data_IF_406275215358
#
_entry.id   IF_406275215358
#
_cell.length_a   1.000
_cell.length_b   1.000
_cell.length_c   1.000
_cell.angle_alpha   90.00
_cell.angle_beta   90.00
_cell.angle_gamma   90.00
#
_symmetry.space_group_name_H-M   'P 1'
#
loop_
_entity.id
_entity.type
_entity.pdbx_description
1 polymer ?
#
# COMPACT_ATOMS: atom_id res chain seq x y z
N UNK A 1 -0.26 21.55 -7.00
CA UNK A 1 -1.14 21.01 -6.15
C UNK A 1 -1.25 21.52 -5.01
N UNK A 2 -0.69 21.46 -3.99
CA UNK A 2 -0.97 21.70 -2.65
C UNK A 2 -1.93 22.69 -2.38
N UNK A 3 -2.51 23.92 -3.36
CA UNK A 3 -3.27 24.34 -3.40
C UNK A 3 -4.70 24.29 -3.34
N UNK A 4 -5.02 23.29 -3.76
CA UNK A 4 -6.35 22.64 -4.35
C UNK A 4 -6.22 21.00 -2.97
N UNK A 5 -5.18 20.83 -2.38
CA UNK A 5 -5.30 20.15 -1.04
C UNK A 5 -5.86 20.56 -0.03
N UNK A 6 -6.23 21.79 0.15
CA UNK A 6 -6.74 22.70 0.83
C UNK A 6 -8.26 22.76 0.60
N UNK A 7 -8.66 22.29 -0.40
CA UNK A 7 -10.56 22.18 -0.33
C UNK A 7 -10.69 21.18 0.39
N UNK A 8 -10.81 19.79 0.63
CA UNK A 8 -10.72 18.47 1.32
C UNK A 8 -10.62 19.12 2.89
N UNK A 9 -9.63 19.45 3.06
CA UNK A 9 -8.67 20.06 4.58
C UNK A 9 -10.17 21.34 5.09
N UNK A 10 -10.40 21.98 4.27
CA UNK A 10 -11.51 23.12 4.62
C UNK A 10 -12.47 22.83 4.97
N UNK A 11 -13.06 21.72 4.14
CA UNK A 11 -14.74 21.21 4.34
C UNK A 11 -14.79 20.11 4.92
N UNK A 12 -13.11 19.35 5.69
CA UNK A 12 -13.35 18.70 6.86
C UNK A 12 -13.33 19.41 8.17
N UNK A 13 -12.60 20.48 8.06
CA UNK A 13 -12.92 21.58 9.55
C UNK A 13 -13.86 21.79 9.52
N UNK A 14 -14.40 22.68 8.88
CA UNK A 14 -15.84 22.92 8.89
C UNK A 14 -16.69 22.19 9.40
N UNK A 15 -16.55 20.70 8.52
CA UNK A 15 -17.21 19.74 8.82
C UNK A 15 -17.30 19.43 10.50
N UNK A 16 -16.01 19.15 11.14
CA UNK A 16 -16.02 18.83 12.61
C UNK A 16 -16.60 19.77 13.62
N UNK A 17 -16.68 21.24 12.88
CA UNK A 17 -17.21 22.55 13.98
C UNK A 17 -19.21 21.33 14.02
N UNK A 18 -19.33 20.45 12.67
CA UNK A 18 -20.82 20.25 13.59
C UNK A 18 -21.08 18.72 13.74
N UNK A 19 -19.52 17.91 13.94
CA UNK A 19 -19.74 17.15 14.74
C UNK A 19 -20.20 17.01 16.02
N UNK A 20 -20.69 15.86 17.21
CA UNK A 20 -20.71 15.76 18.50
C UNK A 20 -19.75 15.32 19.09
N UNK A 21 -19.08 16.04 20.22
CA UNK A 21 -18.25 15.02 20.91
C UNK A 21 -18.74 13.44 21.10
N UNK A 22 -17.58 12.78 20.96
CA UNK A 22 -17.54 11.37 21.03
C UNK A 22 -18.39 10.77 22.34
N UNK A 23 -19.00 9.99 22.85
CA UNK A 23 -20.29 9.79 23.87
C UNK A 23 -19.32 9.03 25.05
N UNK A 24 -18.20 8.44 24.06
CA UNK A 24 -17.06 7.79 25.03
C UNK A 24 -16.34 8.99 25.89
N UNK A 25 -15.84 9.65 25.20
CA UNK A 25 -15.22 10.90 26.10
C UNK A 25 -16.22 11.88 26.89
N UNK A 26 -17.82 12.00 26.73
CA UNK A 26 -18.29 12.53 27.39
C UNK A 26 -18.89 11.45 28.64
N UNK A 27 -19.37 10.59 28.46
CA UNK A 27 -19.12 9.12 29.67
C UNK A 27 -18.09 9.57 30.31
N UNK A 28 -16.79 9.66 30.09
CA UNK A 28 -15.51 10.18 31.09
C UNK A 28 -15.38 11.18 31.80
N UNK A 29 -15.26 11.69 31.01
CA UNK A 29 -14.82 13.48 31.35
C UNK A 29 -16.18 14.42 31.74
N UNK A 30 -17.31 14.14 31.48
CA UNK A 30 -18.82 14.52 31.56
C UNK A 30 -19.65 13.80 32.56
N UNK A 31 -20.79 14.47 32.23
CA UNK A 31 -22.14 14.06 32.52
C UNK A 31 -22.84 12.78 32.27
N UNK A 32 -23.62 11.77 32.59
CA UNK A 32 -24.29 10.33 32.11
C UNK A 32 -25.07 11.37 30.90
N UNK A 33 -25.90 12.27 31.34
CA UNK A 33 -27.27 12.82 30.75
C UNK A 33 -26.56 13.41 29.28
N UNK A 34 -25.49 14.18 29.37
CA UNK A 34 -24.95 14.45 28.12
C UNK A 34 -24.44 13.16 27.10
N UNK A 35 -24.51 12.52 27.54
CA UNK A 35 -23.51 10.99 27.09
C UNK A 35 -25.07 10.51 26.33
N UNK A 36 -26.08 10.35 26.63
CA UNK A 36 -27.18 10.19 26.68
C UNK A 36 -28.18 10.85 25.82
N UNK A 37 -27.85 12.17 25.91
CA UNK A 37 -28.37 12.92 24.75
C UNK A 37 -27.72 13.05 23.42
N UNK A 38 -26.73 12.65 23.33
CA UNK A 38 -26.19 12.62 22.36
C UNK A 38 -26.02 11.02 21.51
N UNK A 39 -26.13 10.12 22.10
CA UNK A 39 -26.28 9.01 21.73
C UNK A 39 -28.38 9.01 21.29
N UNK A 40 -29.01 9.40 22.23
CA UNK A 40 -30.59 9.40 21.42
C UNK A 40 -30.86 10.29 20.50
N UNK A 41 -29.41 11.49 19.60
CA UNK A 41 -29.67 11.98 18.51
C UNK A 41 -29.10 10.69 17.43
N UNK A 42 -27.71 9.75 17.80
CA UNK A 42 -27.49 9.25 16.88
C UNK A 42 -28.47 8.32 16.83
N UNK A 43 -28.94 7.37 17.41
CA UNK A 43 -29.11 6.43 17.03
C UNK A 43 -31.59 6.85 16.97
N UNK A 44 -31.47 7.80 16.92
CA UNK A 44 -33.17 8.34 16.30
C UNK A 44 -34.07 8.20 17.82
N UNK A 45 -33.41 8.12 18.95
CA UNK A 45 -33.97 7.90 20.23
C UNK A 45 -34.62 6.18 20.13
N UNK A 46 -33.73 5.71 19.94
CA UNK A 46 -34.56 4.07 19.87
C UNK A 46 -33.66 3.86 21.27
N UNK A 47 -34.26 3.91 22.72
CA UNK A 47 -33.87 3.39 23.34
C UNK A 47 -33.37 2.38 24.19
N UNK A 48 -33.71 0.90 23.37
CA UNK A 48 -33.05 -0.09 23.56
C UNK A 48 -31.57 -0.29 23.23
N UNK A 49 -31.53 0.57 22.04
CA UNK A 49 -30.25 0.46 21.33
C UNK A 49 -29.15 1.33 22.46
N UNK A 50 -29.76 2.42 22.86
CA UNK A 50 -29.20 3.80 23.56
C UNK A 50 -28.76 3.10 24.86
N UNK A 51 -29.39 2.34 25.38
CA UNK A 51 -29.01 1.29 27.10
C UNK A 51 -28.04 0.29 26.34
N UNK A 52 -28.08 -0.02 25.72
CA UNK A 52 -26.85 -1.34 24.75
C UNK A 52 -26.06 -0.71 24.77
N UNK A 53 -25.69 0.32 23.70
CA UNK A 53 -24.41 1.40 23.83
C UNK A 53 -24.16 2.08 25.18
N UNK A 54 -24.60 2.34 25.95
CA UNK A 54 -24.52 2.76 27.02
C UNK A 54 -23.73 1.93 28.10
N UNK A 55 -24.13 0.58 28.44
CA UNK A 55 -24.06 -0.56 28.97
C UNK A 55 -22.39 -1.00 28.76
N UNK A 56 -22.41 -0.93 26.85
CA UNK A 56 -21.49 -1.51 26.54
C UNK A 56 -19.82 -0.28 27.17
N UNK A 57 -19.94 1.08 27.14
CA UNK A 57 -19.53 2.27 26.99
C UNK A 57 -18.98 1.94 29.22
N UNK A 58 -20.23 1.92 30.07
CA UNK A 58 -19.57 1.40 31.38
C UNK A 58 -18.72 0.26 31.89
N UNK A 59 -18.97 -0.93 31.03
CA UNK A 59 -18.63 -2.21 31.01
C UNK A 59 -17.09 -1.89 30.83
N UNK A 60 -16.85 -1.02 29.69
CA UNK A 60 -15.28 -0.55 28.95
C UNK A 60 -14.70 0.43 29.92
N UNK A 61 -15.09 1.58 30.53
CA UNK A 61 -14.50 2.33 31.34
C UNK A 61 -14.42 1.43 32.86
N UNK A 62 -15.13 0.98 33.41
CA UNK A 62 -14.65 -0.06 34.65
C UNK A 62 -13.84 -0.91 34.37
N UNK A 63 -13.64 -1.37 33.03
CA UNK A 63 -12.45 -2.37 32.75
C UNK A 63 -11.34 -1.37 32.83
N UNK A 64 -11.20 -0.43 32.11
CA UNK A 64 -9.89 0.34 31.87
C UNK A 64 -9.91 1.01 33.30
N UNK A 65 -10.33 1.27 34.41
CA UNK A 65 -10.68 1.61 35.77
C UNK A 65 -9.57 0.49 36.32
N UNK A 66 -10.04 -0.76 36.72
CA UNK A 66 -9.79 -1.93 37.10
C UNK A 66 -8.17 -2.10 36.54
N UNK A 67 -8.26 -1.86 35.36
CA UNK A 67 -7.06 -2.21 35.10
C UNK A 67 -5.55 -1.09 35.07
N UNK A 68 -6.47 0.09 35.42
CA UNK A 68 -5.25 0.90 35.93
C UNK A 68 -4.57 0.79 37.55
N UNK A 69 -5.84 -0.11 38.21
CA UNK A 69 -5.34 -0.29 39.21
C UNK A 69 -4.53 -1.12 39.34
N UNK A 70 -4.66 -2.26 38.36
CA UNK A 70 -3.32 -3.25 38.48
C UNK A 70 -2.21 -3.02 37.98
N UNK A 71 -2.15 -2.31 37.35
CA UNK A 71 -1.29 -2.33 36.35
C UNK A 71 -0.17 -1.14 36.36
N UNK A 72 -1.06 0.09 36.77
CA UNK A 72 -0.20 1.26 37.67
C UNK A 72 -0.18 2.22 35.98
N UNK A 73 0.21 3.14 36.46
CA UNK A 73 0.15 4.74 34.93
C UNK A 73 1.79 4.23 34.90
N UNK A 74 2.14 3.03 34.51
CA UNK A 74 3.01 3.08 33.84
C UNK A 74 3.18 3.36 32.60
N UNK A 75 4.26 3.32 31.39
CA UNK A 75 4.09 3.63 29.86
C UNK A 75 3.25 2.62 29.00
N UNK A 76 2.20 2.98 29.02
CA UNK A 76 1.35 2.22 27.76
C UNK A 76 2.11 1.46 27.37
N UNK A 77 3.09 2.02 25.89
CA UNK A 77 3.71 1.06 25.32
C UNK A 77 4.88 -0.32 25.97
N UNK A 78 5.32 0.18 27.13
CA UNK A 78 5.99 -1.14 27.98
C UNK A 78 4.98 -2.12 28.47
N UNK A 79 3.88 -1.57 28.44
CA UNK A 79 2.74 -2.29 28.82
C UNK A 79 2.61 -3.10 27.73
N UNK A 80 2.33 -2.96 26.61
CA UNK A 80 2.20 -3.56 25.04
C UNK A 80 3.12 -4.51 25.46
N UNK A 81 4.27 -4.43 25.32
CA UNK A 81 5.40 -5.16 25.17
C UNK A 81 5.77 -5.90 25.54
N UNK A 82 5.45 -5.84 27.01
CA UNK A 82 5.49 -6.99 28.02
C UNK A 82 3.56 -7.78 28.10
N UNK A 83 2.74 -7.36 27.55
CA UNK A 83 1.65 -8.60 27.50
C UNK A 83 1.75 -9.18 26.13
N UNK A 84 1.76 -10.34 26.28
CA UNK A 84 2.37 -11.45 24.95
C UNK A 84 1.30 -11.53 23.72
N UNK A 85 -0.12 -11.66 24.60
CA UNK A 85 -0.94 -11.23 23.70
C UNK A 85 -1.39 -10.22 23.26
N UNK A 86 -1.04 -8.97 23.54
CA UNK A 86 -1.19 -7.47 22.32
C UNK A 86 0.25 -7.25 21.67
N UNK A 87 1.69 -7.70 22.38
CA UNK A 87 2.64 -7.83 21.64
C UNK A 87 2.36 -9.01 20.08
N UNK A 88 1.59 -9.62 20.18
CA UNK A 88 1.34 -10.71 19.14
C UNK A 88 0.72 -9.89 18.35
N UNK A 89 -0.59 -9.54 18.73
CA UNK A 89 -1.45 -8.48 17.73
C UNK A 89 -0.89 -7.21 17.41
N UNK A 90 0.09 -6.78 17.96
CA UNK A 90 0.72 -5.65 17.36
C UNK A 90 1.91 -6.00 16.58
N UNK A 91 2.88 -6.95 16.44
CA UNK A 91 3.59 -7.58 15.48
C UNK A 91 3.02 -7.99 14.15
N UNK A 92 1.81 -8.80 14.29
CA UNK A 92 0.89 -9.24 12.90
C UNK A 92 0.69 -7.86 12.71
N UNK A 93 -0.08 -6.59 13.15
CA UNK A 93 -0.72 -5.52 12.68
C UNK A 93 0.23 -4.79 11.91
N UNK A 94 1.62 -4.63 12.73
CA UNK A 94 3.35 -3.89 12.01
C UNK A 94 3.37 -4.65 11.01
N UNK A 95 3.72 -6.04 10.63
CA UNK A 95 3.86 -6.82 9.89
C UNK A 95 2.76 -6.64 8.43
N UNK A 96 1.70 -6.87 8.64
CA UNK A 96 0.49 -6.59 7.63
C UNK A 96 0.98 -4.90 6.96
N UNK A 97 1.52 -4.05 7.69
CA UNK A 97 1.21 -2.87 7.18
C UNK A 97 2.96 -2.39 6.18
N UNK A 98 3.76 -3.13 7.16
CA UNK A 98 5.22 -3.19 6.16
C UNK A 98 5.14 -4.08 5.30
N UNK A 99 4.42 -5.34 5.07
CA UNK A 99 4.62 -5.83 3.64
C UNK A 99 3.62 -5.46 3.13
N UNK A 100 2.23 -5.01 3.06
CA UNK A 100 1.28 -4.33 2.28
C UNK A 100 2.57 -3.14 1.49
N UNK A 101 3.96 -2.46 2.16
CA UNK A 101 4.30 -1.26 1.28
C UNK A 101 5.45 -1.71 0.50
N UNK A 102 5.72 -2.99 1.03
CA UNK A 102 6.87 -3.69 0.40
C UNK A 102 6.65 -4.62 -0.36
N UNK A 103 5.39 -4.58 -0.94
CA UNK A 103 4.65 -5.16 -1.94
C UNK A 103 4.98 -4.37 -3.29
N UNK A 104 5.47 -3.12 -2.90
CA UNK A 104 5.63 -2.02 -4.43
C UNK A 104 4.58 -1.12 -4.89
N UNK A 105 3.22 -1.20 -3.84
CA UNK A 105 1.78 -0.67 -4.60
C UNK A 105 2.70 0.85 -4.60
N UNK A 106 2.69 1.94 -3.78
CA UNK A 106 3.24 2.74 -3.45
C UNK A 106 4.40 3.50 -4.90
N UNK A 107 4.94 2.79 -4.89
CA UNK A 107 6.04 2.46 -5.87
C UNK A 107 5.35 2.55 -7.64
N UNK A 108 4.92 1.03 -7.62
CA UNK A 108 4.17 1.26 -8.79
C UNK A 108 2.68 2.40 -9.22
N UNK A 109 2.33 3.50 -7.82
CA UNK A 109 1.53 4.14 -7.99
C UNK A 109 2.19 5.40 -8.31
N UNK A 110 3.42 5.63 -7.93
CA UNK A 110 4.38 7.18 -7.67
C UNK A 110 4.63 7.36 -9.05
N UNK A 111 5.52 5.93 -10.20
CA UNK A 111 5.49 5.95 -10.96
C UNK A 111 5.48 5.41 -12.04
N UNK A 112 3.42 4.93 -11.99
CA UNK A 112 2.79 4.61 -12.74
C UNK A 112 3.25 5.26 -14.32
N UNK A 113 2.83 6.39 -14.40
CA UNK A 113 3.12 7.31 -15.81
C UNK A 113 4.92 6.57 -16.22
N UNK A 114 6.05 6.91 -15.48
CA UNK A 114 7.35 5.90 -15.95
C UNK A 114 7.25 4.69 -16.41
N UNK A 115 6.17 4.13 -15.93
CA UNK A 115 5.89 2.79 -15.84
C UNK A 115 5.47 2.47 -17.65
N UNK A 116 4.29 3.55 -17.33
CA UNK A 116 3.47 3.22 -18.93
C UNK A 116 4.49 3.68 -20.52
N UNK A 117 5.36 4.70 -19.98
CA UNK A 117 6.30 5.57 -20.96
C UNK A 117 7.62 4.28 -21.14
N UNK A 118 7.78 3.93 -20.18
CA UNK A 118 8.98 2.43 -20.36
C UNK A 118 8.24 1.34 -21.42
N UNK A 119 7.13 1.55 -21.27
CA UNK A 119 6.40 0.33 -21.65
C UNK A 119 6.23 0.79 -23.12
N UNK A 120 6.50 1.78 -23.73
CA UNK A 120 6.37 2.04 -25.31
C UNK A 120 5.20 3.49 -25.69
N UNK A 121 4.47 4.03 -24.53
CA UNK A 121 3.46 5.06 -24.85
C UNK A 121 3.85 6.61 -24.74
N UNK A 122 4.37 7.19 -26.06
CA UNK A 122 5.05 7.70 -26.40
C UNK A 122 4.41 9.19 -26.32
N UNK A 123 2.78 9.07 -26.08
CA UNK A 123 1.96 10.58 -26.14
C UNK A 123 1.64 10.79 -24.06
N UNK A 124 2.20 11.91 -23.95
CA UNK A 124 1.94 12.05 -22.61
C UNK A 124 0.16 12.77 -22.50
N UNK A 125 -0.50 12.55 -22.85
CA UNK A 125 -1.86 12.69 -23.12
C UNK A 125 -2.43 11.29 -23.26
N UNK A 126 -2.05 10.43 -23.80
CA UNK A 126 -2.72 8.93 -23.46
C UNK A 126 -1.87 8.95 -22.45
N UNK A 127 -0.86 8.57 -21.92
CA UNK A 127 -0.74 8.27 -20.36
C UNK A 127 -0.96 8.70 -19.16
N UNK A 128 -1.51 10.28 -19.39
CA UNK A 128 -1.91 10.60 -18.65
C UNK A 128 -3.39 9.97 -18.57
N UNK A 129 -4.54 9.84 -19.61
CA UNK A 129 -5.71 9.49 -19.58
C UNK A 129 -5.38 7.99 -19.20
N UNK A 130 -4.54 6.75 -20.12
CA UNK A 130 -4.24 5.37 -18.82
C UNK A 130 -4.39 6.12 -17.76
N UNK A 131 -3.73 6.51 -16.81
CA UNK A 131 -3.09 6.72 -15.55
C UNK A 131 -4.22 6.79 -14.84
N UNK A 132 -5.38 7.90 -15.62
CA UNK A 132 -6.61 8.41 -14.81
C UNK A 132 -7.31 7.07 -14.80
N UNK A 133 -7.49 6.31 -16.30
CA UNK A 133 -8.26 4.63 -16.30
C UNK A 133 -7.44 3.66 -15.21
N UNK A 134 -6.72 3.55 -14.94
CA UNK A 134 -5.72 2.62 -14.01
C UNK A 134 -6.60 3.06 -12.53
N UNK A 135 -6.12 4.38 -11.93
CA UNK A 135 -7.01 5.40 -10.90
C UNK A 135 -8.21 4.89 -10.22
N UNK A 136 -9.23 5.09 -11.62
CA UNK A 136 -10.57 5.07 -11.76
C UNK A 136 -11.23 3.28 -11.39
N UNK A 137 -9.98 2.24 -12.34
CA UNK A 137 -10.02 1.11 -11.77
C UNK A 137 -9.83 0.50 -10.07
N UNK A 138 -9.05 1.15 -10.00
CA UNK A 138 -8.52 1.23 -8.35
C UNK A 138 -9.38 1.56 -7.67
N UNK A 139 -10.12 2.72 -7.90
CA UNK A 139 -11.54 3.03 -6.88
C UNK A 139 -12.44 2.46 -7.17
N UNK A 140 -13.08 1.90 -8.20
CA UNK A 140 -14.21 0.81 -8.21
C UNK A 140 -13.76 -0.29 -7.69
N UNK A 141 -12.80 -1.41 -8.15
CA UNK A 141 -12.01 -2.25 -7.53
C UNK A 141 -12.22 -1.98 -5.72
N UNK A 142 -12.07 -0.75 -5.08
CA UNK A 142 -12.24 -1.03 -3.35
C UNK A 142 -14.00 -0.94 -3.05
N UNK A 143 -14.50 -1.02 -4.12
CA UNK A 143 -16.28 -1.61 -4.04
C UNK A 143 -16.24 -2.98 -3.53
N UNK A 144 -15.19 -4.15 -4.15
CA UNK A 144 -15.41 -5.17 -4.08
C UNK A 144 -15.32 -5.95 -2.49
N UNK A 145 -14.04 -5.47 -2.22
CA UNK A 145 -14.13 -5.68 -0.21
C UNK A 145 -15.39 -5.09 0.64
N UNK A 146 -16.29 -3.81 0.42
CA UNK A 146 -16.89 -3.33 1.22
C UNK A 146 -18.58 -4.35 1.16
N UNK A 147 -18.35 -5.35 -0.08
CA UNK A 147 -19.89 -5.90 0.03
C UNK A 147 -19.18 -7.43 0.15
N UNK A 148 -17.79 -7.72 0.26
CA UNK A 148 -17.86 -9.35 0.57
C UNK A 148 -16.63 -9.57 1.61
N UNK A 149 -16.73 -8.35 2.52
CA UNK A 149 -15.74 -8.53 3.96
C UNK A 149 -16.80 -9.12 4.83
N UNK A 150 -17.95 -8.75 4.99
CA UNK A 150 -18.70 -9.30 6.30
C UNK A 150 -19.16 -10.82 5.32
N UNK A 151 -18.99 -11.30 4.06
CA UNK A 151 -19.88 -12.51 3.29
C UNK A 151 -18.26 -13.36 3.62
N UNK A 152 -17.70 -13.28 2.87
CA UNK A 152 -16.35 -14.52 3.01
C UNK A 152 -15.39 -14.30 3.73
N UNK A 153 -15.38 -12.92 4.71
CA UNK A 153 -14.10 -12.87 6.00
C UNK A 153 -13.40 -11.94 5.81
N UNK A 154 -12.33 -12.11 6.42
CA UNK A 154 -11.33 -11.23 6.53
C UNK A 154 -9.81 -11.78 5.93
N UNK A 155 -9.80 -13.10 6.46
CA UNK A 155 -8.50 -13.66 6.31
C UNK A 155 -8.39 -14.59 4.87
N UNK A 156 -9.92 -15.08 4.20
CA UNK A 156 -9.82 -15.02 3.02
C UNK A 156 -9.84 -14.11 1.81
N UNK A 157 -10.28 -12.87 1.99
CA UNK A 157 -9.96 -12.22 0.73
C UNK A 157 -8.73 -11.23 1.16
N UNK A 158 -7.79 -11.36 2.71
CA UNK A 158 -6.74 -10.67 3.12
C UNK A 158 -5.88 -11.52 1.49
N UNK A 159 -5.92 -13.10 1.99
CA UNK A 159 -5.41 -14.02 1.11
C UNK A 159 -4.95 -14.15 -0.53
N UNK A 160 -6.66 -14.08 -0.96
CA UNK A 160 -6.72 -14.47 -2.05
C UNK A 160 -5.98 -12.96 -3.03
N UNK A 161 -6.22 -11.93 -2.31
CA UNK A 161 -5.55 -10.54 -3.31
C UNK A 161 -4.34 -10.49 -2.87
N UNK A 162 -3.27 -11.29 -1.78
CA UNK A 162 -2.11 -11.50 -1.80
C UNK A 162 -1.57 -12.05 -2.54
N UNK A 163 -2.21 -13.12 -2.81
CA UNK A 163 -2.21 -14.01 -4.17
C UNK A 163 -2.02 -13.41 -5.53
N UNK A 164 -3.31 -12.69 -5.68
CA UNK A 164 -3.37 -12.08 -7.10
C UNK A 164 -1.96 -10.87 -7.17
N UNK A 165 -1.99 -10.37 -6.24
CA UNK A 165 -0.32 -9.62 -6.40
C UNK A 165 0.27 -10.40 -6.32
N UNK A 166 0.94 -11.40 -5.73
CA UNK A 166 1.80 -12.32 -6.18
C UNK A 166 2.32 -12.45 -7.93
N UNK A 167 0.89 -13.26 -8.33
CA UNK A 167 1.02 -13.36 -9.15
C UNK A 167 1.03 -12.45 -10.26
N UNK A 168 0.48 -10.93 -10.14
CA UNK A 168 0.66 -9.81 -10.97
C UNK A 168 2.14 -9.35 -10.92
N UNK A 169 2.58 -9.28 -9.95
CA UNK A 169 4.38 -8.74 -9.67
C UNK A 169 4.91 -10.35 -10.65
N UNK A 170 5.09 -11.45 -10.49
CA UNK A 170 5.41 -12.06 -11.66
C UNK A 170 5.23 -12.03 -12.83
N UNK A 171 3.86 -11.97 -13.62
CA UNK A 171 3.90 -11.20 -14.71
C UNK A 171 3.94 -10.31 -15.00
N UNK A 172 4.79 -9.29 -14.42
CA UNK A 172 4.72 -8.13 -14.64
C UNK A 172 6.66 -7.84 -14.91
N UNK A 173 7.06 -8.48 -13.88
CA UNK A 173 8.68 -9.25 -13.82
C UNK A 173 9.19 -9.78 -15.25
N UNK A 174 8.17 -10.31 -15.71
CA UNK A 174 8.06 -11.82 -16.91
C UNK A 174 7.79 -10.92 -18.22
N UNK A 175 7.03 -9.69 -17.99
CA UNK A 175 6.55 -9.08 -18.97
C UNK A 175 7.72 -7.52 -19.69
N UNK A 176 8.18 -7.18 -18.30
CA UNK A 176 10.22 -6.44 -18.47
C UNK A 176 10.76 -7.27 -19.26
N UNK A 177 10.98 -8.76 -18.91
CA UNK A 177 11.98 -9.79 -18.79
C UNK A 177 11.79 -9.51 -20.40
N UNK A 178 10.64 -9.62 -21.04
CA UNK A 178 10.46 -9.89 -22.64
C UNK A 178 10.85 -8.56 -23.37
N UNK A 179 10.57 -7.62 -22.64
CA UNK A 179 10.90 -6.13 -23.29
C UNK A 179 12.33 -6.11 -23.16
N UNK A 180 13.23 -6.40 -22.30
CA UNK A 180 14.45 -6.37 -22.25
C UNK A 180 15.21 -7.75 -23.77
N UNK A 181 14.70 -9.11 -23.49
CA UNK A 181 15.12 -9.75 -24.60
C UNK A 181 15.01 -9.23 -26.52
N UNK A 182 13.85 -8.38 -25.90
CA UNK A 182 13.17 -8.08 -27.49
C UNK A 182 14.01 -6.78 -28.31
N UNK A 183 14.45 -6.14 -26.68
CA UNK A 183 15.19 -4.62 -27.03
C UNK A 183 16.32 -4.57 -27.91
N UNK A 184 16.62 -3.57 -29.02
CA UNK A 184 17.69 -3.55 -29.58
C UNK A 184 19.18 -3.45 -29.12
N UNK A 185 19.90 -3.92 -30.13
CA UNK A 185 20.92 -4.01 -28.97
C UNK A 185 22.07 -2.62 -29.25
N UNK A 186 23.15 -2.28 -28.27
CA UNK A 186 23.81 -1.21 -28.49
C UNK A 186 25.00 -1.74 -29.53
N UNK A 187 25.47 -0.42 -30.17
CA UNK A 187 26.95 -0.56 -31.18
C UNK A 187 27.68 0.59 -30.18
N UNK A 188 29.36 0.13 -30.09
CA UNK A 188 30.40 0.59 -29.84
C UNK A 188 30.40 2.35 -30.24
N UNK A 189 30.80 3.35 -29.79
CA UNK A 189 31.26 4.39 -30.67
C UNK A 189 32.65 4.42 -30.22
N UNK A 190 33.06 4.06 -31.10
CA UNK A 190 34.76 4.57 -30.92
C UNK A 190 35.51 5.49 -30.98
N UNK A 191 34.98 6.96 -31.07
CA UNK A 191 35.37 8.06 -30.85
C UNK A 191 35.28 9.11 -30.29
N UNK A 192 34.88 9.14 -29.12
CA UNK A 192 34.50 10.14 -27.89
C UNK A 192 35.69 10.18 -26.86
N UNK A 193 36.04 10.89 -26.02
CA UNK A 193 36.90 10.84 -24.96
C UNK A 193 35.88 9.79 -23.91
N UNK A 194 36.56 8.93 -23.16
CA UNK A 194 36.07 7.77 -22.63
C UNK A 194 35.61 8.01 -21.38
N UNK A 195 35.96 9.31 -20.31
CA UNK A 195 35.69 9.48 -18.69
C UNK A 195 34.19 9.47 -18.83
N UNK A 196 33.57 10.18 -19.52
CA UNK A 196 32.00 10.41 -19.02
C UNK A 196 30.58 9.39 -19.97
N UNK A 197 31.55 8.63 -21.08
CA UNK A 197 30.69 8.10 -21.96
C UNK A 197 31.27 7.00 -21.17
N UNK A 198 31.94 6.17 -20.50
CA UNK A 198 32.32 4.71 -19.79
C UNK A 198 31.35 4.23 -19.44
N UNK A 199 30.21 4.73 -18.44
CA UNK A 199 29.33 4.16 -18.15
C UNK A 199 27.94 3.75 -18.95
N UNK A 200 27.39 4.47 -19.84
CA UNK A 200 26.32 4.31 -20.35
C UNK A 200 27.21 3.61 -21.78
N UNK A 201 28.19 3.26 -22.01
CA UNK A 201 28.91 2.27 -23.33
C UNK A 201 28.65 0.80 -22.95
N UNK A 202 28.74 0.82 -21.44
CA UNK A 202 28.65 -0.91 -21.13
C UNK A 202 27.66 -1.48 -21.43
N UNK A 203 26.34 -0.64 -21.31
CA UNK A 203 25.51 -1.32 -21.77
C UNK A 203 24.87 -2.48 -22.79
N UNK A 204 24.55 -3.07 -22.52
CA UNK A 204 24.59 -4.22 -24.01
C UNK A 204 22.87 -4.05 -25.05
N UNK A 205 21.95 -3.48 -24.19
CA UNK A 205 20.51 -2.87 -25.13
C UNK A 205 20.14 -1.96 -24.76
N UNK A 206 18.63 -1.40 -25.22
CA UNK A 206 18.11 -0.48 -24.76
C UNK A 206 17.44 -0.47 -23.68
N UNK A 207 17.03 -1.37 -23.51
CA UNK A 207 16.02 -1.49 -21.79
C UNK A 207 17.39 -0.89 -20.69
N UNK A 208 17.87 -1.70 -21.06
CA UNK A 208 19.50 -1.17 -19.93
C UNK A 208 19.88 0.17 -19.48
N UNK A 209 19.95 0.79 -21.12
CA UNK A 209 20.33 2.05 -21.50
C UNK A 209 19.07 3.22 -20.93
N UNK A 210 17.68 2.56 -21.18
CA UNK A 210 17.03 3.46 -20.42
C UNK A 210 16.53 3.39 -18.90
N UNK A 211 17.40 2.08 -18.59
CA UNK A 211 17.12 1.99 -17.23
C UNK A 211 17.63 3.00 -16.06
N UNK A 212 18.79 3.51 -16.81
CA UNK A 212 20.01 3.97 -16.04
C UNK A 212 19.27 5.63 -16.11
N UNK A 213 19.36 6.49 -15.06
CA UNK A 213 18.76 8.03 -14.84
C UNK A 213 19.59 8.84 -15.65
N UNK A 214 20.70 8.68 -16.01
CA UNK A 214 21.81 9.40 -16.91
C UNK A 214 22.39 9.18 -18.12
N UNK A 215 21.77 7.98 -18.72
CA UNK A 215 21.80 7.59 -19.82
C UNK A 215 20.31 7.62 -20.82
N UNK A 216 20.39 7.25 -21.93
CA UNK A 216 19.63 7.51 -23.08
C UNK A 216 20.17 6.69 -24.20
N UNK A 217 18.84 6.34 -25.04
CA UNK A 217 19.14 5.32 -26.26
C UNK A 217 19.19 6.40 -27.34
N UNK A 218 19.91 6.49 -28.27
CA UNK A 218 19.82 7.46 -29.78
C UNK A 218 19.65 5.94 -30.48
N UNK A 219 18.56 5.78 -31.48
CA UNK A 219 18.69 4.97 -32.97
C UNK A 219 18.28 5.58 -34.01
N UNK A 220 18.85 4.84 -35.22
CA UNK A 220 18.08 4.74 -36.45
C UNK A 220 16.69 4.04 -36.60
N UNK A 221 15.72 4.42 -37.42
CA UNK A 221 14.57 3.76 -37.40
C UNK A 221 15.10 2.10 -37.45
N UNK A 222 14.41 1.03 -36.96
CA UNK A 222 14.49 -0.53 -37.44
C UNK A 222 15.97 -0.91 -37.37
N UNK A 223 17.00 0.02 -36.76
CA UNK A 223 18.62 -0.83 -36.32
C UNK A 223 19.01 -0.22 -35.22
N UNK A 224 20.52 -0.58 -35.09
CA UNK A 224 21.12 -1.09 -33.57
C UNK A 224 21.56 0.63 -33.72
N UNK A 225 21.34 0.76 -32.30
CA UNK A 225 21.38 2.29 -31.85
C UNK A 225 22.66 2.20 -30.79
N UNK A 226 23.07 3.74 -29.94
CA UNK A 226 24.19 4.27 -29.25
C UNK A 226 23.30 4.27 -27.95
N UNK A 227 23.76 3.98 -27.05
CA UNK A 227 23.55 4.18 -25.07
C UNK A 227 24.48 5.29 -25.26
N UNK A 228 23.65 6.67 -24.67
CA UNK A 228 24.85 8.21 -24.68
C UNK A 228 24.03 8.73 -23.72
N UNK A 229 25.09 9.34 -22.88
CA UNK A 229 24.49 10.38 -21.69
C UNK A 229 24.07 11.09 -22.01
N UNK A 230 22.53 11.50 -20.63
CA UNK A 230 21.48 12.50 -21.36
C UNK A 230 22.17 13.80 -20.84
N UNK A 231 21.35 15.14 -21.83
CA UNK A 231 21.98 16.20 -21.79
C UNK A 231 21.45 17.01 -20.24
N UNK A 232 22.04 17.62 -19.23
CA UNK A 232 21.53 18.07 -17.65
C UNK A 232 20.98 19.26 -18.06
N UNK A 233 20.44 19.85 -19.16
CA UNK A 233 19.57 20.82 -19.48
C UNK A 233 17.98 20.68 -19.78
N UNK A 234 18.20 19.50 -21.03
CA UNK A 234 16.91 18.55 -21.63
C UNK A 234 17.24 17.43 -21.90
N UNK A 235 17.25 16.61 -21.04
CA UNK A 235 17.00 14.91 -20.78
C UNK A 235 16.63 14.44 -21.72
N UNK A 236 15.03 14.65 -21.96
CA UNK A 236 14.14 14.14 -22.75
C UNK A 236 14.25 14.19 -23.88
N UNK A 237 14.77 15.20 -24.01
CA UNK A 237 14.55 15.31 -25.72
C UNK A 237 16.20 15.55 -26.61
N UNK A 238 17.51 15.25 -25.95
CA UNK A 238 18.70 15.43 -26.64
C UNK A 238 19.99 14.54 -25.80
N UNK A 239 21.01 13.95 -26.30
CA UNK A 239 22.04 13.32 -25.50
C UNK A 239 22.83 14.47 -25.35
N UNK A 240 24.40 13.79 -24.29
CA UNK A 240 24.99 15.36 -24.48
C UNK A 240 26.30 15.40 -25.46
N UNK A 241 26.60 13.83 -26.33
CA UNK A 241 27.19 13.82 -27.25
C UNK A 241 27.07 12.79 -28.04
N UNK A 242 27.22 12.60 -29.44
CA UNK A 242 26.79 11.58 -30.47
C UNK A 242 25.81 11.95 -31.50
N UNK A 243 24.71 11.07 -32.32
CA UNK A 243 23.96 11.41 -33.07
C UNK A 243 22.52 12.22 -32.64
N UNK A 244 22.11 11.69 -31.66
CA UNK A 244 20.77 12.99 -30.39
C UNK A 244 21.63 14.08 -29.77
N UNK A 245 22.51 14.54 -30.13
CA UNK A 245 23.00 15.78 -29.26
C UNK A 245 22.63 17.18 -30.05
N UNK A 246 22.28 17.28 -30.97
CA UNK A 246 21.84 18.55 -31.93
C UNK A 246 19.96 18.68 -31.16
N UNK A 247 19.17 20.25 -31.75
CA UNK A 247 18.32 19.82 -31.61
C UNK A 247 17.17 19.45 -32.46
N UNK A 248 16.38 18.59 -31.86
CA UNK A 248 15.26 17.85 -32.88
C UNK A 248 14.42 18.82 -34.06
N UNK A 249 14.16 18.63 -34.83
CA UNK A 249 13.23 18.56 -35.69
C UNK A 249 11.90 17.85 -35.46
N UNK A 250 10.58 18.29 -35.27
CA UNK A 250 9.81 17.43 -34.59
C UNK A 250 9.84 16.06 -33.83
N UNK A 251 10.68 16.10 -33.11
CA UNK A 251 10.96 15.55 -32.18
C UNK A 251 12.31 14.15 -32.63
N UNK A 252 12.59 14.28 -33.88
CA UNK A 252 13.99 13.43 -34.85
C UNK A 252 15.06 14.28 -34.69
N UNK A 253 15.94 13.76 -34.85
CA UNK A 253 17.23 13.95 -35.26
C UNK A 253 17.50 13.92 -36.82
N UNK A 254 18.21 14.97 -37.46
CA UNK A 254 18.53 14.61 -38.82
C UNK A 254 20.07 14.38 -38.72
N UNK A 255 20.91 13.60 -39.29
CA UNK A 255 22.53 13.56 -39.47
C UNK A 255 22.52 13.04 -41.13
N UNK A 256 23.28 13.73 -41.63
CA UNK A 256 23.76 13.25 -43.38
C UNK A 256 22.33 12.20 -43.90
N UNK A 257 21.36 12.58 -43.58
CA UNK A 257 19.78 12.26 -44.05
C UNK A 257 19.65 11.22 -43.49
N UNK A 258 19.97 10.53 -42.25
CA UNK A 258 19.69 9.83 -41.94
C UNK A 258 19.13 10.18 -40.30
N UNK A 259 17.86 9.49 -39.95
CA UNK A 259 16.58 10.07 -38.89
C UNK A 259 16.78 9.39 -37.29
N UNK A 260 17.70 9.98 -36.66
CA UNK A 260 17.86 9.02 -35.42
C UNK A 260 16.64 9.61 -34.30
N UNK A 261 16.32 8.72 -33.61
CA UNK A 261 15.20 8.71 -32.53
C UNK A 261 15.71 8.94 -31.55
N UNK A 262 15.94 9.91 -30.27
CA UNK A 262 16.23 10.30 -28.70
C UNK A 262 14.79 9.51 -28.22
N UNK A 263 15.73 8.02 -26.93
CA UNK A 263 14.46 7.48 -26.29
C UNK A 263 14.76 7.25 -24.68
N UNK A 264 15.14 8.50 -24.17
CA UNK A 264 15.40 8.37 -22.53
C UNK A 264 15.04 7.36 -21.69
N UNK A 265 13.57 6.89 -22.05
CA UNK A 265 12.50 6.32 -20.87
C UNK A 265 12.63 4.77 -21.29
N UNK A 266 12.17 4.83 -22.46
CA UNK A 266 11.69 3.80 -24.06
C UNK A 266 11.99 2.71 -24.64
N UNK A 267 11.64 1.74 -25.08
CA UNK A 267 12.68 0.78 -26.41
C UNK A 267 11.70 0.85 -27.44
N UNK A 268 11.44 1.08 -28.67
CA UNK A 268 10.94 0.54 -29.46
C UNK A 268 10.78 -0.46 -29.85
N UNK A 269 9.54 -1.11 -29.16
CA UNK A 269 9.27 -2.70 -29.37
C UNK A 269 8.41 -2.99 -29.73
N UNK A 270 8.49 -4.30 -30.32
CA UNK A 270 7.06 -4.62 -31.05
C UNK A 270 5.70 -4.20 -30.22
N UNK A 271 4.53 -3.75 -30.93
CA UNK A 271 3.66 -2.94 -29.77
C UNK A 271 3.10 -4.17 -29.23
N UNK A 272 3.29 -5.13 -29.93
CA UNK A 272 2.13 -6.10 -28.57
C UNK A 272 2.88 -6.45 -27.35
N UNK A 273 4.45 -5.95 -27.14
CA UNK A 273 4.68 -6.18 -25.89
C UNK A 273 4.53 -5.34 -24.93
N UNK A 274 4.23 -3.67 -25.50
CA UNK A 274 3.67 -3.20 -24.84
C UNK A 274 2.59 -2.30 -24.25
N UNK A 275 1.45 -3.19 -24.28
CA UNK A 275 0.33 -3.61 -23.84
C UNK A 275 0.14 -3.91 -23.09
N UNK A 276 1.26 -5.66 -22.78
CA UNK A 276 1.66 -6.44 -21.52
C UNK A 276 1.31 -5.65 -20.33
N UNK A 277 2.33 -5.39 -19.92
CA UNK A 277 2.87 -4.34 -18.63
C UNK A 277 1.60 -3.49 -17.97
N UNK A 278 1.06 -2.22 -18.96
CA UNK A 278 -0.16 -2.06 -18.53
C UNK A 278 -1.66 -2.77 -18.21
N UNK A 279 -1.79 -3.88 -18.92
CA UNK A 279 -2.86 -5.08 -18.27
C UNK A 279 -2.63 -5.56 -17.26
N UNK A 280 -1.18 -5.75 -17.22
CA UNK A 280 -0.53 -6.83 -16.01
C UNK A 280 -0.60 -5.94 -14.50
N UNK A 281 -0.50 -4.04 -14.90
CA UNK A 281 -0.59 -3.52 -13.93
C UNK A 281 -2.04 -3.04 -13.08
N UNK A 282 -2.89 -2.83 -14.03
CA UNK A 282 -4.50 -3.12 -13.62
C UNK A 282 -4.77 -3.81 -13.04
N UNK A 283 -3.93 -5.63 -13.19
CA UNK A 283 -4.63 -6.86 -12.84
C UNK A 283 -3.76 -6.37 -11.19
N UNK A 284 -2.51 -6.02 -10.85
CA UNK A 284 -2.22 -5.89 -9.86
C UNK A 284 -2.75 -4.25 -8.95
N UNK A 285 -3.20 -3.54 -9.53
CA UNK A 285 -3.97 -2.47 -8.65
C UNK A 285 -5.72 -3.28 -8.70
N UNK A 286 -6.32 -4.03 -9.47
CA UNK A 286 -7.65 -4.59 -9.21
C UNK A 286 -7.36 -5.52 -8.15
N UNK A 287 -5.98 -6.68 -8.22
CA UNK A 287 -5.88 -7.37 -6.94
C UNK A 287 -5.36 -6.88 -5.20
N UNK A 288 -4.89 -5.83 -5.52
CA UNK A 288 -4.28 -5.36 -4.35
C UNK A 288 -5.56 -4.13 -3.54
N UNK A 289 -6.04 -3.77 -4.29
CA UNK A 289 -7.42 -3.01 -4.44
C UNK A 289 -8.69 -3.68 -3.28
N UNK A 290 -8.78 -5.43 -3.63
CA UNK A 290 -9.60 -6.23 -3.22
C UNK A 290 -9.73 -6.55 -1.81
N UNK A 291 -8.59 -6.27 -1.82
CA UNK A 291 -8.32 -6.85 0.02
C UNK A 291 -6.98 -6.94 0.95
N UNK A 292 -5.92 -6.27 -0.02
CA UNK A 292 -4.47 -5.92 1.10
C UNK A 292 -4.70 -4.57 1.07
N UNK A 293 -5.71 -3.47 0.33
CA UNK A 293 -5.83 -2.62 0.14
C UNK A 293 -6.53 -2.36 1.65
N UNK A 294 -7.20 -2.34 1.81
CA UNK A 294 -8.33 -2.05 3.01
C UNK A 294 -7.93 -2.88 3.96
N UNK A 295 -7.43 -4.33 3.96
CA UNK A 295 -7.91 -5.40 5.39
C UNK A 295 -6.64 -4.96 6.25
N UNK A 296 -5.50 -4.58 5.78
CA UNK A 296 -4.86 -4.28 7.07
C UNK A 296 -5.48 -3.08 7.74
N UNK A 297 -5.72 -2.05 7.42
CA UNK A 297 -6.18 -1.11 8.35
C UNK A 297 -7.72 -1.94 8.95
N UNK A 298 -8.95 -2.08 8.42
CA UNK A 298 -9.78 -3.34 9.47
C UNK A 298 -9.28 -3.43 10.58
N UNK A 299 -8.28 -4.68 10.14
CA UNK A 299 -7.42 -6.06 10.91
C UNK A 299 -6.94 -5.31 12.06
N UNK A 300 -6.16 -3.97 11.66
CA UNK A 300 -5.49 -3.32 12.93
C UNK A 300 -6.17 -2.81 14.20
N UNK A 301 -7.55 -2.22 13.13
CA UNK A 301 -9.07 -2.06 14.14
C UNK A 301 -9.27 -3.20 14.57
N UNK A 302 -9.54 -3.76 14.65
CA UNK A 302 -9.97 -5.36 15.45
C UNK A 302 -9.09 -6.08 16.31
N UNK A 303 -7.98 -6.09 15.90
CA UNK A 303 -7.25 -7.08 16.79
C UNK A 303 -6.73 -6.26 18.39
N UNK A 304 -7.10 -5.29 18.23
CA UNK A 304 -6.55 -4.66 19.89
C UNK A 304 -7.41 -4.52 20.59
N UNK A 305 -6.96 -4.28 22.03
CA UNK A 305 -8.33 -4.17 22.94
C UNK A 305 -7.88 -2.91 23.75
N UNK A 306 -9.37 -2.18 23.45
CA UNK A 306 -9.56 -0.85 23.67
C UNK A 306 -8.73 0.08 24.84
N UNK A 307 -8.21 -0.62 25.70
CA UNK A 307 -7.23 0.38 26.65
C UNK A 307 -5.50 0.28 25.25
N UNK A 308 -5.24 -0.69 24.63
CA UNK A 308 -4.05 -0.74 23.46
C UNK A 308 -4.68 0.08 22.59
N UNK A 309 -5.71 0.06 21.71
CA UNK A 309 -5.95 0.30 20.35
C UNK A 309 -5.62 1.67 19.74
N UNK A 310 -5.50 2.44 20.60
CA UNK A 310 -4.89 4.05 20.10
C UNK A 310 -3.71 3.86 19.52
N UNK A 311 -3.02 3.95 20.77
CA UNK A 311 -1.61 3.23 20.57
C UNK A 311 -0.39 2.40 19.74
N UNK A 312 -1.48 0.67 19.10
CA UNK A 312 -0.93 0.33 18.30
C UNK A 312 -1.08 0.48 17.25
N UNK A 313 -2.17 1.14 17.54
CA UNK A 313 -2.86 1.60 15.68
C UNK A 313 -2.02 2.76 15.35
N UNK A 314 -1.56 3.57 15.62
CA UNK A 314 -0.29 4.30 15.89
C UNK A 314 1.24 4.33 15.25
N UNK A 315 1.22 3.11 16.48
CA UNK A 315 2.83 2.15 16.24
C UNK A 315 2.56 1.48 14.84
N UNK A 316 1.26 0.68 13.98
CA UNK A 316 1.31 0.39 13.10
C UNK A 316 1.57 0.80 11.76
N UNK A 317 0.65 2.01 12.02
CA UNK A 317 0.57 3.47 10.94
C UNK A 317 2.00 3.96 10.88
N UNK A 318 2.78 4.54 12.29
CA UNK A 318 4.06 4.61 11.92
C UNK A 318 4.97 3.68 11.19
N UNK A 319 4.74 2.40 11.38
CA UNK A 319 5.55 0.77 10.59
C UNK A 319 5.29 1.10 8.99
N UNK A 320 3.48 1.59 8.50
CA UNK A 320 3.22 1.80 7.56
C UNK A 320 4.09 2.75 6.63
N UNK A 321 4.31 4.08 7.19
CA UNK A 321 4.52 5.26 6.43
C UNK A 321 6.20 4.97 6.88
N UNK A 322 6.69 4.15 7.87
CA UNK A 322 8.35 3.87 7.57
C UNK A 322 8.58 2.97 6.11
N UNK A 323 8.11 2.16 6.21
CA UNK A 323 8.32 1.23 4.86
C UNK A 323 7.83 2.08 3.80
N UNK A 324 6.99 2.78 3.73
CA UNK A 324 6.16 3.29 2.71
C UNK A 324 7.81 4.45 1.91
N UNK A 325 8.70 5.39 2.99
CA UNK A 325 9.74 5.80 2.91
C UNK A 325 10.49 4.78 2.41
N UNK A 326 10.95 3.83 3.19
CA UNK A 326 12.05 2.93 2.83
C UNK A 326 11.84 2.63 0.88
N UNK A 327 10.39 1.69 0.39
CA UNK A 327 10.46 1.43 -0.77
C UNK A 327 10.61 2.20 -1.59
N UNK A 328 9.89 3.79 -1.29
CA UNK A 328 10.04 5.06 -2.41
C UNK A 328 11.06 5.53 -2.75
N UNK A 329 12.06 5.11 -1.79
CA UNK A 329 13.39 6.25 -2.13
C UNK A 329 14.36 5.15 -2.34
N UNK A 330 14.11 3.81 -2.20
CA UNK A 330 15.15 2.97 -2.89
C UNK A 330 14.74 2.01 -3.88
N UNK A 331 13.46 2.22 -4.37
CA UNK A 331 12.57 1.83 -5.45
C UNK A 331 13.96 1.95 -7.01
N UNK A 332 14.03 3.48 -7.79
CA UNK A 332 14.88 4.05 -8.64
C UNK A 332 16.37 3.18 -8.82
N UNK A 333 16.99 3.12 -7.16
CA UNK A 333 18.21 2.42 -6.93
C UNK A 333 18.47 1.23 -7.18
N UNK A 334 17.10 0.78 -6.85
CA UNK A 334 16.81 -0.95 -7.20
C UNK A 334 16.85 -1.58 -8.08
N UNK A 335 15.86 -0.31 -8.98
CA UNK A 335 15.69 -0.84 -10.78
C UNK A 335 17.02 -0.47 -11.33
N UNK A 336 17.69 0.30 -11.12
CA UNK A 336 19.69 0.24 -11.63
C UNK A 336 20.37 -0.84 -11.58
N UNK A 337 19.88 -1.23 -10.05
CA UNK A 337 21.21 -1.98 -9.57
C UNK A 337 20.87 -3.73 -10.33
N UNK A 338 19.28 -4.17 -10.15
CA UNK A 338 18.80 -5.49 -10.18
C UNK A 338 18.19 -5.19 -11.89
N UNK A 339 17.98 -4.45 -12.37
CA UNK A 339 16.86 -4.04 -13.36
C UNK A 339 15.54 -4.06 -13.04
N UNK A 340 14.79 -3.27 -14.04
CA UNK A 340 13.07 -3.54 -13.92
C UNK A 340 12.76 -4.39 -13.35
N UNK A 341 12.84 -5.62 -14.69
CA UNK A 341 12.25 -6.84 -14.06
C UNK A 341 12.73 -7.70 -12.76
N UNK A 342 13.82 -7.25 -12.70
CA UNK A 342 14.57 -8.04 -11.47
C UNK A 342 13.92 -7.43 -10.17
N UNK A 343 13.55 -5.76 -10.04
CA UNK A 343 12.53 -5.36 -9.03
C UNK A 343 11.30 -5.90 -8.76
N UNK A 344 11.04 -6.27 -9.69
CA UNK A 344 9.44 -6.92 -9.60
C UNK A 344 9.42 -8.57 -9.35
N UNK A 345 10.72 -9.40 -9.85
CA UNK A 345 10.81 -10.67 -9.12
C UNK A 345 10.54 -10.50 -7.28
N UNK A 346 11.60 -9.57 -7.23
CA UNK A 346 12.18 -9.20 -5.75
C UNK A 346 10.90 -9.11 -4.83
N UNK A 347 9.77 -7.75 -5.33
CA UNK A 347 8.32 -8.17 -5.20
C UNK A 347 7.98 -9.31 -4.78
N UNK A 348 8.10 -10.08 -6.06
CA UNK A 348 6.93 -11.19 -5.80
C UNK A 348 7.57 -12.19 -4.79
N UNK A 349 8.85 -12.09 -4.42
CA UNK A 349 9.52 -13.27 -3.13
C UNK A 349 8.87 -12.15 -2.24
N UNK A 350 8.96 -11.05 -1.72
CA UNK A 350 8.83 -10.43 -0.61
C UNK A 350 7.22 -10.67 -0.30
N UNK A 351 5.99 -10.52 -1.35
CA UNK A 351 4.55 -11.09 -1.52
C UNK A 351 4.61 -12.62 -1.35
N UNK A 352 5.28 -13.28 -1.40
CA UNK A 352 5.57 -14.81 -1.36
C UNK A 352 5.52 -14.88 0.67
N UNK A 353 6.65 -14.62 0.31
CA UNK A 353 7.12 -14.85 2.32
C UNK A 353 6.10 -14.05 2.63
N UNK A 354 5.05 -12.85 2.37
CA UNK A 354 3.92 -12.44 3.13
C UNK A 354 3.05 -13.53 3.23
N UNK A 355 2.29 -13.95 1.96
CA UNK A 355 1.13 -14.68 2.14
C UNK A 355 2.14 -16.06 2.48
N UNK A 356 2.96 -16.36 3.10
CA UNK A 356 2.98 -17.58 3.68
C UNK A 356 3.09 -17.32 5.05
N UNK A 357 3.32 -16.28 5.59
CA UNK A 357 3.60 -15.50 7.04
C UNK A 357 2.09 -15.79 7.38
N UNK A 358 1.30 -14.70 6.89
CA UNK A 358 0.01 -14.32 6.73
C UNK A 358 -1.28 -16.00 6.89
N UNK A 359 -0.71 -16.39 5.99
CA UNK A 359 -1.45 -17.59 6.01
C UNK A 359 -1.50 -18.77 7.32
N UNK A 360 -0.29 -18.26 7.88
CA UNK A 360 -0.24 -19.32 9.09
C UNK A 360 -0.99 -18.41 10.45
N UNK A 361 -0.16 -16.93 10.19
CA UNK A 361 -0.57 -16.18 11.48
C UNK A 361 -1.90 -15.32 11.48
N UNK A 362 -2.20 -15.01 10.67
CA UNK A 362 -3.52 -13.98 10.34
C UNK A 362 -4.75 -15.07 10.96
N UNK A 363 -5.39 -14.69 12.12
CA UNK A 363 -6.82 -15.40 11.88
C UNK A 363 -7.89 -14.69 11.36
N UNK A 364 -9.02 -15.27 11.56
CA UNK A 364 -10.38 -14.80 11.09
C UNK A 364 -10.88 -14.32 12.31
N UNK A 365 -11.40 -12.78 11.79
CA UNK A 365 -12.15 -11.82 12.75
C UNK A 365 -13.38 -11.90 12.55
N UNK A 366 -14.25 -12.25 11.46
CA UNK A 366 -15.97 -11.93 11.26
C UNK A 366 -16.62 -12.77 12.08
N UNK A 367 -17.46 -12.06 12.83
CA UNK A 367 -18.50 -12.36 13.97
C UNK A 367 -17.98 -12.77 14.99
N UNK A 368 -16.90 -11.95 15.27
CA UNK A 368 -16.23 -11.94 16.73
C UNK A 368 -16.44 -10.61 17.68
N UNK A 369 -16.99 -10.40 18.35
CA UNK A 369 -16.61 -9.43 19.61
C UNK A 369 -15.06 -9.04 19.78
N UNK A 370 -14.98 -7.85 19.74
CA UNK A 370 -13.69 -7.28 20.28
C UNK A 370 -12.81 -7.99 21.44
N UNK A 371 -13.42 -8.72 22.35
CA UNK A 371 -13.02 -9.21 23.73
C UNK A 371 -12.64 -10.80 23.27
N UNK A 372 -13.41 -11.91 22.14
CA UNK A 372 -13.33 -12.98 22.24
C UNK A 372 -12.17 -12.49 20.86
N UNK A 373 -11.60 -11.55 19.95
CA UNK A 373 -10.62 -11.62 19.49
C UNK A 373 -9.53 -11.45 19.94
N UNK A 374 -9.32 -11.11 21.27
CA UNK A 374 -7.94 -11.17 21.62
C UNK A 374 -7.57 -12.71 22.12
N UNK A 375 -8.72 -12.95 22.93
CA UNK A 375 -8.65 -15.35 22.77
C UNK A 375 -8.09 -15.87 21.62
N UNK A 376 -7.76 -15.24 20.43
CA UNK A 376 -7.39 -16.03 19.04
C UNK A 376 -5.41 -15.28 19.71
N UNK A 377 -5.05 -14.43 20.14
CA UNK A 377 -4.04 -14.28 20.15
C UNK A 377 -3.54 -14.54 21.58
N UNK A 378 -4.21 -15.24 22.68
CA UNK A 378 -3.38 -15.69 24.07
C UNK A 378 -3.05 -16.96 23.69
N UNK A 379 -2.01 -17.79 25.00
CA UNK A 379 -1.72 -18.98 24.62
C UNK A 379 -2.73 -20.01 25.48
N UNK A 380 -2.63 -21.31 25.07
CA UNK A 380 -3.96 -22.14 25.73
C UNK A 380 -4.22 -21.84 26.97
N UNK A 381 -3.33 -21.88 27.99
CA UNK A 381 -3.61 -21.72 29.23
C UNK A 381 -4.49 -19.98 29.80
N UNK A 382 -3.87 -19.03 29.07
CA UNK A 382 -3.94 -18.21 29.16
C UNK A 382 -6.27 -17.68 28.83
N UNK A 383 -6.45 -18.69 27.57
CA UNK A 383 -7.53 -18.35 26.62
C UNK A 383 -8.43 -19.54 27.97
N UNK A 384 -7.78 -20.70 28.06
CA UNK A 384 -8.46 -21.42 29.32
C UNK A 384 -9.11 -20.09 30.73
N UNK A 385 -8.37 -19.53 30.90
CA UNK A 385 -8.84 -19.16 32.10
C UNK A 385 -9.80 -17.77 31.86
N UNK A 386 -9.45 -17.21 30.40
CA UNK A 386 -10.41 -15.97 29.94
C UNK A 386 -11.75 -16.69 29.59
N UNK A 387 -12.12 -17.44 29.50
CA UNK A 387 -13.04 -18.73 28.50
C UNK A 387 -13.51 -18.88 29.56
N UNK A 388 -13.25 -19.45 31.09
CA UNK A 388 -13.93 -19.69 32.12
C UNK A 388 -14.39 -18.28 32.99
N UNK A 389 -13.64 -16.80 32.84
CA UNK A 389 -14.12 -15.63 33.39
C UNK A 389 -15.43 -15.05 32.69
N UNK A 390 -15.37 -15.35 31.17
CA UNK A 390 -15.90 -14.84 30.57
C UNK A 390 -18.01 -15.88 30.99
N UNK A 391 -17.60 -17.18 30.70
CA UNK A 391 -18.87 -18.24 31.14
C UNK A 391 -19.42 -17.49 32.41
N UNK A 392 -18.32 -17.28 33.32
CA UNK A 392 -18.90 -17.04 34.62
C UNK A 392 -19.26 -15.88 34.86
N UNK A 393 -19.24 -14.58 34.10
CA UNK A 393 -19.74 -13.28 33.67
C UNK A 393 -21.35 -13.39 33.00
N UNK A 394 -21.03 -14.56 31.93
CA UNK A 394 -22.47 -14.76 31.85
C UNK A 394 -23.50 -15.08 32.16
N UNK A 395 -22.82 -16.56 33.21
CA UNK A 395 -23.62 -16.80 34.10
C UNK A 395 -24.29 -16.22 35.52
N UNK A 396 -23.59 -15.17 35.53
CA UNK A 396 -23.87 -14.31 36.76
C UNK A 396 -24.61 -12.85 35.92
N UNK A 397 -24.46 -12.55 34.86
CA UNK A 397 -25.35 -11.78 33.63
C UNK A 397 -26.83 -12.23 33.64
N UNK A 398 -27.19 -13.48 33.73
CA UNK A 398 -28.22 -14.79 33.84
C UNK A 398 -29.06 -14.16 34.70
N UNK A 399 -28.27 -14.33 36.34
CA UNK A 399 -28.93 -14.20 37.38
C UNK A 399 -29.66 -13.07 37.84
N UNK A 400 -29.39 -11.83 37.38
CA UNK A 400 -29.58 -10.69 37.32
C UNK A 400 -31.05 -10.66 36.49
N UNK A 401 -31.23 -11.23 34.93
CA UNK A 401 -32.37 -11.13 34.12
C UNK A 401 -33.04 -11.84 34.95
N UNK A 402 -33.09 -13.13 35.92
CA UNK A 402 -33.65 -13.73 36.11
C UNK A 402 -34.59 -13.32 37.78
N UNK A 403 -33.51 -12.38 38.50
CA UNK A 403 -34.79 -11.83 39.65
C UNK A 403 -35.28 -10.73 39.65
N UNK A 404 -35.67 -9.80 38.09
CA UNK A 404 -36.46 -8.53 38.27
C UNK A 404 -37.52 -9.25 37.33
N UNK A 405 -38.35 -9.91 37.70
CA UNK A 405 -39.03 -10.40 36.71
C UNK A 405 -40.77 -10.81 38.03
#
# INVERSE_FOLDING_TARGET
MVGFAAIPSVVQFVGFWFLPESPRWLYENKSHKECEEVLSKIYNGDTAWIQFELSEIQTAHDQQRQDAAIYGSGSIIWRILTTPSVRKALLIGCALQAFQQMSGINTIMYYTGKIIQSAGVRDEQITILITVGTASVNFFATLIPMYFVERLGRRILLLSSILGVFIACLLMGGAFLLINRNSAVVQSLNSVNQTELAQCAKLSNCDFCTTYEECGFCAPEGQPGFCLPKDLQKPEKRSLFGPCAGQPIDGIHHINNTKFEWRDEMCKNDQRLTILPILVMVLFLCSFAVGYAPLPWVLNAEFYPLWARGTCAALSTFCNWEFNLIVSLTFLQLSQAVTRFGTFFIYAGVTAVAFAIFYFVVPETKGLNLDEVQLLFMTKRERKRAVTSLKMKQLSGLDLSTVTR
#
